data_IF_724096818789
#
_entry.id   IF_724096818789
#
_cell.length_a   1.000
_cell.length_b   1.000
_cell.length_c   1.000
_cell.angle_alpha   90.00
_cell.angle_beta   90.00
_cell.angle_gamma   90.00
#
_symmetry.space_group_name_H-M   'P 1'
#
loop_
_entity.id
_entity.type
_entity.pdbx_description
1 polymer ?
#
# COMPACT_ATOMS: atom_id res chain seq x y z
N UNK A 1 80.06 43.88 25.93
CA UNK A 1 80.59 43.28 27.99
C UNK A 1 79.64 42.81 28.78
N UNK A 2 79.55 41.68 29.16
CA UNK A 2 79.63 40.96 30.50
C UNK A 2 79.20 39.42 29.97
N UNK A 3 79.77 38.57 30.26
CA UNK A 3 79.33 37.02 30.38
C UNK A 3 79.00 36.52 31.35
N UNK A 4 78.10 35.93 31.55
CA UNK A 4 77.64 35.31 33.09
C UNK A 4 77.12 33.94 32.57
N UNK A 5 78.50 32.75 33.15
CA UNK A 5 78.36 31.69 32.67
C UNK A 5 77.39 31.06 34.23
N UNK A 6 76.12 30.30 33.84
CA UNK A 6 75.70 29.45 34.86
C UNK A 6 75.42 28.00 34.74
N UNK A 7 76.23 26.80 35.22
CA UNK A 7 76.17 25.77 35.51
C UNK A 7 75.07 24.83 35.17
N UNK A 8 75.54 23.31 34.61
CA UNK A 8 74.90 22.27 34.43
C UNK A 8 75.04 21.89 35.27
N UNK A 9 73.76 21.24 36.11
CA UNK A 9 73.23 20.36 37.24
C UNK A 9 72.80 19.47 36.24
N UNK A 10 73.47 18.06 36.39
CA UNK A 10 73.01 16.73 35.75
C UNK A 10 71.67 16.27 36.80
N UNK A 11 70.69 15.87 36.64
CA UNK A 11 69.73 15.49 37.45
C UNK A 11 69.40 13.91 37.20
N UNK A 12 70.03 12.59 38.13
CA UNK A 12 70.38 11.59 37.58
C UNK A 12 68.81 11.05 37.38
N UNK A 13 68.15 10.68 36.18
CA UNK A 13 66.98 9.98 36.21
C UNK A 13 66.68 8.49 36.68
N UNK A 14 66.36 7.76 37.89
CA UNK A 14 65.74 6.75 38.08
C UNK A 14 64.44 6.32 37.48
N UNK A 15 64.83 5.18 36.31
CA UNK A 15 63.40 4.89 35.65
C UNK A 15 62.95 3.63 36.67
N UNK A 16 62.00 3.80 37.45
CA UNK A 16 61.35 2.55 37.66
C UNK A 16 60.26 2.01 36.42
N UNK A 17 60.71 0.57 36.31
CA UNK A 17 59.25 0.02 35.32
C UNK A 17 58.21 0.49 35.78
N UNK A 18 57.47 0.81 34.90
CA UNK A 18 55.99 0.48 34.73
C UNK A 18 55.19 -0.45 34.70
N UNK A 19 54.76 -1.21 35.39
CA UNK A 19 54.41 -2.80 35.26
C UNK A 19 52.85 -2.01 34.25
N UNK A 20 52.74 -3.82 33.42
CA UNK A 20 51.78 -3.24 32.61
C UNK A 20 50.56 -3.53 32.82
N UNK A 21 49.63 -3.05 32.48
CA UNK A 21 47.86 -3.00 33.10
C UNK A 21 47.92 -4.95 32.59
N UNK A 22 46.59 -5.44 33.78
CA UNK A 22 46.09 -6.65 33.46
C UNK A 22 45.40 -6.89 32.79
N UNK A 23 45.02 -7.99 31.71
CA UNK A 23 44.07 -8.28 31.26
C UNK A 23 42.77 -8.55 31.93
N UNK A 24 42.01 -7.51 31.52
CA UNK A 24 40.61 -7.86 32.32
C UNK A 24 40.23 -8.60 31.26
N UNK A 25 40.14 -10.15 31.20
CA UNK A 25 39.24 -10.94 30.82
C UNK A 25 37.34 -10.83 31.09
N UNK A 26 36.64 -10.03 29.71
CA UNK A 26 35.37 -9.79 30.14
C UNK A 26 35.20 -11.16 29.53
N UNK A 27 34.42 -11.98 30.80
CA UNK A 27 33.78 -12.81 30.20
C UNK A 27 32.55 -12.56 29.41
N UNK A 28 32.24 -12.80 28.54
CA UNK A 28 31.23 -12.84 27.49
C UNK A 28 29.92 -13.71 28.35
N UNK A 29 29.22 -13.01 28.70
CA UNK A 29 27.94 -14.15 29.14
C UNK A 29 26.78 -13.96 28.01
N UNK A 30 27.07 -15.22 27.26
CA UNK A 30 25.68 -16.25 26.42
C UNK A 30 24.66 -14.83 26.60
N UNK A 31 24.01 -13.87 26.23
CA UNK A 31 22.82 -12.70 26.50
C UNK A 31 21.68 -14.22 25.86
N UNK A 32 20.64 -14.05 25.69
CA UNK A 32 19.68 -14.92 25.93
C UNK A 32 19.48 -15.02 23.88
N UNK A 33 19.51 -16.23 23.68
CA UNK A 33 19.01 -16.40 22.45
C UNK A 33 18.17 -15.37 21.65
N UNK A 34 18.61 -14.23 21.03
CA UNK A 34 17.46 -12.99 19.98
C UNK A 34 16.66 -14.03 19.39
N UNK A 35 15.38 -13.56 20.13
CA UNK A 35 13.99 -14.27 19.34
C UNK A 35 13.93 -13.40 17.91
N UNK A 36 14.57 -14.28 16.91
CA UNK A 36 14.36 -14.02 15.52
C UNK A 36 12.68 -14.01 15.82
N UNK A 37 12.43 -12.47 15.12
CA UNK A 37 11.21 -12.25 14.79
C UNK A 37 10.59 -13.03 13.82
N UNK A 38 9.38 -13.29 13.59
CA UNK A 38 8.26 -14.26 12.81
C UNK A 38 8.76 -13.46 11.60
N UNK A 39 9.60 -14.86 10.58
CA UNK A 39 9.78 -14.45 9.51
C UNK A 39 8.22 -14.58 8.67
N UNK A 40 7.88 -13.25 8.34
CA UNK A 40 6.48 -13.25 7.34
C UNK A 40 6.86 -13.99 6.16
N UNK A 41 6.08 -15.42 5.92
CA UNK A 41 6.39 -15.76 4.56
C UNK A 41 6.51 -15.24 3.62
N UNK A 42 7.13 -15.92 2.45
CA UNK A 42 7.33 -14.89 1.66
C UNK A 42 6.24 -15.02 0.35
N UNK A 43 5.61 -13.83 -0.18
CA UNK A 43 4.71 -13.80 -0.80
C UNK A 43 4.90 -13.79 -2.56
N UNK A 44 4.29 -13.95 -3.20
CA UNK A 44 4.76 -14.26 -4.77
C UNK A 44 3.47 -12.76 -5.01
N UNK A 45 3.96 -12.05 -6.29
CA UNK A 45 3.07 -10.98 -6.55
C UNK A 45 3.72 -10.86 -8.69
N UNK A 46 2.76 -10.99 -9.02
CA UNK A 46 2.98 -11.13 -10.58
C UNK A 46 2.07 -9.63 -10.83
N UNK A 47 3.25 -8.88 -11.52
CA UNK A 47 3.01 -7.67 -12.13
C UNK A 47 2.57 -7.67 -13.38
N UNK A 48 1.68 -7.20 -14.22
CA UNK A 48 1.96 -7.02 -15.41
C UNK A 48 1.36 -5.82 -16.16
N UNK A 49 2.09 -5.53 -16.79
CA UNK A 49 2.43 -3.93 -17.08
C UNK A 49 3.00 -4.42 -18.85
N UNK A 50 2.84 -3.53 -19.44
CA UNK A 50 3.97 -3.40 -20.84
C UNK A 50 5.04 -2.56 -21.16
N UNK A 51 5.12 -1.79 -20.01
CA UNK A 51 6.32 -0.81 -19.69
C UNK A 51 7.58 -1.70 -19.49
N UNK A 52 8.41 -1.87 -19.32
CA UNK A 52 9.85 -2.62 -18.84
C UNK A 52 10.17 -2.14 -18.03
N UNK A 53 10.35 -0.38 -17.51
CA UNK A 53 10.48 0.17 -16.24
C UNK A 53 9.35 0.43 -15.10
N UNK A 54 8.20 0.12 -15.47
CA UNK A 54 6.84 -0.49 -14.27
C UNK A 54 7.15 -1.51 -13.48
N UNK A 55 7.56 -2.63 -14.68
CA UNK A 55 7.43 -4.06 -14.22
C UNK A 55 9.29 -4.13 -13.44
N UNK A 56 9.79 -3.54 -13.75
CA UNK A 56 11.08 -3.44 -13.08
C UNK A 56 11.57 -3.15 -11.78
N UNK A 57 10.33 -1.50 -11.96
CA UNK A 57 10.66 -1.14 -9.99
C UNK A 57 9.79 -1.60 -9.42
N UNK A 58 8.76 -2.25 -9.91
CA UNK A 58 7.96 -3.04 -8.86
C UNK A 58 8.70 -4.47 -8.70
N UNK A 59 9.19 -5.21 -9.33
CA UNK A 59 9.86 -6.40 -9.11
C UNK A 59 11.37 -6.22 -8.12
N UNK A 60 11.87 -4.98 -8.07
CA UNK A 60 13.02 -5.01 -7.62
C UNK A 60 12.47 -4.60 -6.14
N UNK A 61 11.44 -3.67 -5.85
CA UNK A 61 11.06 -3.10 -4.90
C UNK A 61 10.08 -4.49 -3.97
N UNK A 62 9.54 -5.60 -4.58
CA UNK A 62 9.05 -6.36 -4.17
C UNK A 62 10.05 -7.47 -3.61
N UNK A 63 10.79 -7.83 -3.96
CA UNK A 63 12.29 -8.65 -4.37
C UNK A 63 13.22 -8.19 -3.17
N UNK A 64 13.08 -6.63 -2.60
CA UNK A 64 13.81 -6.18 -1.86
C UNK A 64 13.53 -6.03 -0.71
N UNK A 65 12.20 -6.51 -0.50
CA UNK A 65 11.20 -6.55 0.65
C UNK A 65 11.20 -8.38 1.29
N UNK A 66 11.87 -8.93 0.13
CA UNK A 66 11.87 -10.50 0.15
C UNK A 66 10.75 -11.62 0.20
N UNK A 67 9.89 -10.59 -0.54
CA UNK A 67 8.72 -11.65 -1.85
C UNK A 67 9.24 -11.74 -3.61
N UNK A 68 8.45 -12.87 -3.85
CA UNK A 68 8.82 -13.30 -5.14
C UNK A 68 8.11 -12.59 -6.19
N UNK A 69 8.59 -12.01 -7.21
CA UNK A 69 8.42 -11.52 -7.76
C UNK A 69 8.11 -12.01 -9.38
N UNK A 70 7.20 -11.90 -10.29
CA UNK A 70 6.80 -12.44 -11.72
C UNK A 70 6.42 -11.15 -12.30
N UNK A 71 6.64 -11.17 -13.59
CA UNK A 71 5.81 -10.38 -14.87
C UNK A 71 5.62 -10.84 -15.92
N UNK A 72 4.48 -9.79 -16.43
CA UNK A 72 4.04 -10.21 -17.71
C UNK A 72 4.24 -9.35 -18.55
N UNK A 73 3.91 -9.05 -19.84
CA UNK A 73 4.41 -8.09 -20.29
C UNK A 73 2.85 -8.19 -21.25
N UNK A 74 2.22 -9.17 -21.93
CA UNK A 74 1.02 -8.59 -22.16
C UNK A 74 -0.07 -9.68 -21.88
N UNK A 75 -1.27 -9.91 -22.34
CA UNK A 75 -2.41 -10.55 -22.10
C UNK A 75 -2.05 -12.56 -22.03
N UNK A 76 -1.05 -12.83 -23.06
CA UNK A 76 -0.78 -13.85 -23.25
C UNK A 76 0.20 -14.52 -22.23
N UNK A 77 1.27 -13.94 -22.18
CA UNK A 77 2.08 -13.82 -20.75
C UNK A 77 1.44 -13.79 -19.72
N UNK A 78 0.50 -13.17 -19.52
CA UNK A 78 -0.49 -12.65 -17.59
C UNK A 78 -1.12 -14.18 -17.52
N UNK A 79 -1.17 -14.52 -18.78
CA UNK A 79 -2.45 -15.79 -17.91
C UNK A 79 -2.01 -16.90 -18.55
N UNK A 80 -0.74 -17.13 -19.17
CA UNK A 80 0.47 -18.47 -18.95
C UNK A 80 0.70 -18.02 -17.47
N UNK A 81 1.18 -17.11 -16.82
CA UNK A 81 1.79 -17.22 -15.46
C UNK A 81 0.96 -17.67 -14.44
N UNK A 82 -0.22 -16.95 -14.94
CA UNK A 82 -2.03 -17.71 -14.21
C UNK A 82 -2.04 -18.98 -13.46
N UNK A 83 -1.64 -19.35 -14.83
CA UNK A 83 -2.00 -21.06 -15.08
C UNK A 83 -0.73 -22.10 -14.47
N UNK A 84 0.33 -21.68 -15.09
CA UNK A 84 1.32 -22.21 -14.40
C UNK A 84 1.83 -22.00 -13.09
N UNK A 85 1.16 -20.76 -12.43
CA UNK A 85 1.80 -20.67 -10.83
C UNK A 85 0.19 -20.38 -9.72
N UNK A 86 -0.52 -21.15 -10.47
CA UNK A 86 -2.16 -21.19 -9.93
C UNK A 86 -1.88 -20.89 -8.55
N UNK A 87 -1.32 -22.07 -7.65
CA UNK A 87 -1.75 -21.94 -6.36
C UNK A 87 -0.29 -21.18 -5.57
N UNK A 88 0.66 -20.69 -6.27
CA UNK A 88 1.81 -19.78 -5.46
C UNK A 88 1.50 -18.33 -5.40
N UNK A 89 0.96 -17.90 -6.73
CA UNK A 89 0.82 -16.05 -6.69
C UNK A 89 -0.79 -15.65 -5.81
N UNK A 90 -0.17 -14.93 -4.92
CA UNK A 90 -0.64 -14.18 -3.47
C UNK A 90 -1.58 -13.12 -4.37
N UNK A 91 -0.96 -12.21 -5.05
CA UNK A 91 -1.44 -10.94 -5.62
C UNK A 91 -0.68 -10.81 -7.15
N UNK A 92 -1.68 -9.89 -7.68
CA UNK A 92 -1.60 -9.63 -9.25
C UNK A 92 -1.52 -7.96 -9.25
N UNK A 93 -0.97 -7.35 -9.78
CA UNK A 93 -0.76 -6.13 -9.87
C UNK A 93 -0.90 -5.64 -11.39
N UNK A 94 -2.25 -5.25 -11.88
CA UNK A 94 -2.75 -5.19 -13.43
C UNK A 94 -2.74 -3.91 -13.85
N UNK A 95 -2.12 -3.73 -15.19
CA UNK A 95 -2.19 -2.67 -16.06
C UNK A 95 -3.35 -2.84 -17.14
N UNK A 96 -4.89 -2.41 -17.00
CA UNK A 96 -6.34 -2.90 -18.16
C UNK A 96 -5.74 -2.47 -19.31
N UNK A 97 -4.50 -1.70 -19.48
CA UNK A 97 -3.93 -1.49 -21.25
C UNK A 97 -3.19 -2.51 -21.44
N UNK A 98 -3.16 -3.56 -21.01
CA UNK A 98 -2.16 -4.44 -21.56
C UNK A 98 -3.00 -4.82 -23.08
N UNK A 99 -1.41 -5.00 -23.90
CA UNK A 99 -1.91 -5.29 -25.21
C UNK A 99 -2.43 -6.71 -25.12
N UNK A 100 -3.03 -6.66 -26.22
CA UNK A 100 -3.67 -7.94 -26.74
C UNK A 100 -4.99 -8.19 -25.85
N UNK A 101 -5.28 -7.06 -24.96
CA UNK A 101 -6.59 -7.39 -24.09
C UNK A 101 -7.21 -6.23 -23.73
N UNK A 102 -8.57 -6.26 -23.51
CA UNK A 102 -9.37 -5.26 -23.12
C UNK A 102 -9.09 -6.13 -21.19
N UNK A 103 -9.06 -4.99 -20.22
CA UNK A 103 -8.22 -5.57 -18.94
C UNK A 103 -9.87 -6.22 -18.03
N UNK A 104 -10.56 -5.65 -18.33
CA UNK A 104 -11.95 -6.24 -17.86
C UNK A 104 -12.16 -7.64 -18.25
N UNK A 105 -12.13 -7.85 -19.43
CA UNK A 105 -12.07 -9.27 -20.22
C UNK A 105 -10.75 -10.08 -19.84
N UNK A 106 -9.45 -9.19 -19.43
CA UNK A 106 -8.56 -10.42 -18.80
C UNK A 106 -8.82 -10.70 -17.25
N UNK A 107 -8.79 -9.60 -16.22
CA UNK A 107 -9.80 -10.02 -15.30
C UNK A 107 -11.10 -11.37 -15.25
N UNK A 108 -12.31 -11.17 -16.04
CA UNK A 108 -12.78 -12.72 -16.16
C UNK A 108 -12.10 -13.76 -16.91
N UNK A 109 -11.17 -14.07 -17.44
CA UNK A 109 -10.76 -14.97 -17.67
C UNK A 109 -9.59 -15.33 -16.69
N UNK A 110 -8.84 -14.34 -15.75
CA UNK A 110 -8.37 -15.10 -14.46
C UNK A 110 -9.28 -15.75 -13.81
N UNK A 111 -10.61 -14.86 -13.56
CA UNK A 111 -11.43 -15.48 -12.52
C UNK A 111 -12.12 -16.70 -13.63
N UNK A 112 -11.84 -17.00 -14.64
CA UNK A 112 -12.57 -18.73 -14.80
C UNK A 112 -11.22 -19.48 -14.79
N UNK A 113 -10.14 -19.02 -14.34
CA UNK A 113 -9.30 -20.02 -13.53
C UNK A 113 -9.38 -20.41 -12.17
N UNK A 114 -9.51 -19.19 -11.41
CA UNK A 114 -9.81 -18.96 -10.26
C UNK A 114 -10.72 -18.37 -9.99
N UNK A 115 -11.40 -18.52 -8.92
CA UNK A 115 -13.26 -17.41 -8.83
C UNK A 115 -12.72 -16.53 -7.62
N UNK A 116 -11.68 -16.72 -6.81
CA UNK A 116 -11.35 -16.10 -5.25
C UNK A 116 -9.97 -15.64 -5.47
N UNK A 117 -8.86 -16.66 -6.03
CA UNK A 117 -7.39 -16.21 -6.08
C UNK A 117 -6.92 -16.09 -7.54
N UNK A 118 -5.70 -15.69 -7.59
CA UNK A 118 -5.55 -14.38 -6.55
C UNK A 118 -5.96 -12.88 -6.23
N UNK A 119 -5.73 -12.17 -5.31
CA UNK A 119 -5.73 -10.67 -5.23
C UNK A 119 -5.64 -10.14 -6.15
N UNK A 120 -6.36 -8.99 -6.52
CA UNK A 120 -5.96 -8.46 -7.58
C UNK A 120 -6.14 -6.67 -7.82
N UNK A 121 -4.75 -5.86 -7.75
CA UNK A 121 -5.04 -4.80 -7.79
C UNK A 121 -4.68 -4.12 -9.04
N UNK A 122 -5.53 -3.19 -9.61
CA UNK A 122 -5.24 -2.48 -10.81
C UNK A 122 -4.30 -0.87 -10.50
N UNK A 123 -3.37 -1.07 -11.66
CA UNK A 123 -3.26 0.61 -12.14
C UNK A 123 -4.25 1.72 -12.14
N UNK A 124 -4.38 2.31 -11.53
CA UNK A 124 -5.12 3.34 -11.46
C UNK A 124 -5.38 4.62 -12.67
N UNK A 125 -4.63 4.43 -13.29
CA UNK A 125 -4.18 5.58 -14.42
C UNK A 125 -5.29 4.92 -15.62
N UNK A 126 -5.73 3.56 -15.40
CA UNK A 126 -6.35 3.19 -16.46
C UNK A 126 -7.61 3.14 -16.59
N UNK A 127 -8.20 3.33 -15.48
CA UNK A 127 -9.86 3.39 -14.96
C UNK A 127 -10.55 4.61 -16.14
N UNK A 128 -11.43 4.24 -16.73
CA UNK A 128 -12.32 5.18 -17.46
C UNK A 128 -13.60 6.06 -17.11
N UNK A 129 -14.21 5.28 -16.07
CA UNK A 129 -15.40 5.53 -15.62
C UNK A 129 -16.19 5.10 -14.44
N UNK A 130 -17.18 5.19 -14.09
CA UNK A 130 -17.49 4.56 -13.21
C UNK A 130 -18.31 3.08 -13.15
N UNK A 131 -18.85 2.77 -14.40
CA UNK A 131 -19.12 1.53 -14.52
C UNK A 131 -18.14 0.44 -14.58
N UNK A 132 -16.94 0.82 -15.25
CA UNK A 132 -15.86 -0.40 -15.21
C UNK A 132 -15.13 -0.53 -13.63
N UNK A 133 -15.41 0.49 -12.72
CA UNK A 133 -15.14 0.28 -11.42
C UNK A 133 -16.27 -0.37 -10.74
N UNK A 134 -17.65 -0.13 -11.14
CA UNK A 134 -18.24 -1.25 -10.10
C UNK A 134 -17.83 -2.41 -10.92
N UNK A 135 -17.41 -2.99 -12.55
CA UNK A 135 -17.06 -4.21 -12.57
C UNK A 135 -16.55 -4.85 -12.09
N UNK A 136 -15.33 -4.09 -12.01
CA UNK A 136 -13.47 -4.48 -11.32
C UNK A 136 -14.14 -4.95 -10.19
N UNK A 137 -14.67 -4.35 -9.48
CA UNK A 137 -15.13 -4.65 -7.68
C UNK A 137 -15.99 -6.08 -8.16
N UNK A 138 -16.97 -6.01 -8.79
CA UNK A 138 -17.77 -7.57 -9.15
C UNK A 138 -16.53 -8.99 -9.66
N UNK A 139 -15.47 -8.48 -10.05
CA UNK A 139 -14.36 -8.92 -10.07
C UNK A 139 -12.96 -9.21 -9.95
N UNK A 140 -13.45 -8.69 -8.25
CA UNK A 140 -12.95 -9.29 -7.12
C UNK A 140 -11.14 -8.09 -7.12
N UNK A 141 -11.43 -7.26 -7.59
CA UNK A 141 -10.11 -5.89 -7.51
C UNK A 141 -10.44 -5.65 -5.91
N UNK A 142 -9.40 -5.33 -5.42
CA UNK A 142 -8.65 -5.59 -4.26
C UNK A 142 -8.38 -3.83 -3.95
N UNK A 143 -8.17 -3.47 -4.98
CA UNK A 143 -7.81 -2.08 -4.37
C UNK A 143 -7.02 -1.61 -5.86
N UNK A 144 -6.49 -0.39 -5.54
CA UNK A 144 -5.75 0.57 -6.68
C UNK A 144 -4.27 1.08 -6.51
N UNK A 145 -3.31 0.64 -7.87
CA UNK A 145 -2.09 1.66 -7.05
C UNK A 145 -1.88 2.64 -8.39
N UNK A 146 -0.29 3.82 -8.23
CA UNK A 146 -0.25 4.30 -9.19
C UNK A 146 0.84 3.49 -10.16
N UNK A 147 0.80 3.62 -11.29
CA UNK A 147 2.25 2.56 -12.01
C UNK A 147 3.33 3.76 -11.49
N UNK A 148 3.56 4.81 -11.10
CA UNK A 148 4.42 5.71 -11.12
C UNK A 148 4.42 6.26 -9.30
N UNK A 149 4.17 5.54 -8.81
CA UNK A 149 4.26 5.54 -7.22
C UNK A 149 5.70 5.24 -6.58
N UNK A 150 6.39 5.88 -6.06
CA UNK A 150 7.64 6.31 -5.82
C UNK A 150 8.15 4.32 -4.53
N UNK A 151 9.23 4.37 -5.69
CA UNK A 151 9.76 2.99 -5.25
C UNK A 151 9.43 2.68 -3.74
N UNK A 152 9.98 3.08 -2.68
CA UNK A 152 9.79 3.24 -1.19
C UNK A 152 8.00 3.04 -0.49
N UNK A 153 7.18 3.17 -1.52
CA UNK A 153 5.97 3.15 -1.69
C UNK A 153 5.36 2.16 -1.95
N UNK A 154 6.09 1.24 -3.07
CA UNK A 154 5.40 0.43 -3.27
C UNK A 154 4.84 -0.42 -2.45
N UNK A 155 5.54 -1.53 -1.65
CA UNK A 155 5.37 -2.43 -1.28
C UNK A 155 4.41 -1.89 0.43
N UNK A 156 4.68 -1.11 1.09
CA UNK A 156 4.03 -0.71 1.62
C UNK A 156 1.90 -0.48 1.20
N UNK A 157 2.35 0.06 -0.42
CA UNK A 157 0.78 -0.07 -0.79
C UNK A 157 0.44 -1.32 -0.98
N UNK A 158 1.21 -2.65 -1.10
CA UNK A 158 0.59 -4.00 -1.23
C UNK A 158 0.41 -4.66 0.16
N UNK A 159 1.26 -4.21 0.61
CA UNK A 159 1.22 -5.11 2.27
C UNK A 159 -0.31 -5.32 2.66
N UNK A 160 -1.13 -4.32 2.79
CA UNK A 160 -2.31 -4.73 2.78
C UNK A 160 -3.13 -5.92 2.18
N UNK A 161 -2.87 -6.28 1.39
CA UNK A 161 -3.37 -6.93 0.32
C UNK A 161 -2.82 -8.21 0.10
N UNK A 162 -1.58 -8.50 0.60
CA UNK A 162 -0.38 -9.77 1.19
C UNK A 162 -0.81 -10.43 2.11
N UNK A 163 -1.55 -9.67 3.03
CA UNK A 163 -1.32 -10.07 4.40
C UNK A 163 -2.69 -8.89 4.78
N UNK A 164 -4.12 -9.35 4.44
CA UNK A 164 -5.02 -9.27 5.09
C UNK A 164 -5.53 -9.31 6.49
N UNK A 165 -4.98 -10.26 6.88
CA UNK A 165 -5.28 -10.76 8.34
C UNK A 165 -4.18 -10.10 9.33
N UNK A 166 -2.78 -9.80 9.32
CA UNK A 166 -1.91 -9.28 9.81
C UNK A 166 -1.55 -7.71 9.55
N UNK A 167 -2.41 -7.21 8.30
CA UNK A 167 -1.81 -5.84 8.60
C UNK A 167 -3.60 -5.00 8.87
N UNK A 168 -4.16 -5.79 9.40
CA UNK A 168 -5.38 -5.29 9.73
C UNK A 168 -5.13 -4.31 10.57
N UNK A 169 -4.04 -3.13 11.04
CA UNK A 169 -4.32 -1.91 11.48
C UNK A 169 -5.03 -0.99 11.30
N UNK A 170 -5.99 -1.20 10.10
CA UNK A 170 -7.19 -0.78 10.09
C UNK A 170 -8.67 -1.15 10.53
N UNK A 171 -8.99 -0.68 10.95
CA UNK A 171 -10.36 -1.27 11.73
C UNK A 171 -11.97 -1.45 11.08
N UNK A 172 -11.70 -1.42 9.48
CA UNK A 172 -12.49 -2.04 8.78
C UNK A 172 -12.09 -2.39 7.19
N UNK A 173 -12.36 -3.15 6.72
CA UNK A 173 -12.31 -3.51 5.26
C UNK A 173 -12.67 -2.39 4.45
N UNK A 174 -12.18 -2.55 2.99
CA UNK A 174 -12.69 -1.66 2.07
C UNK A 174 -13.18 -2.54 1.14
N UNK A 175 -14.21 -1.82 0.61
CA UNK A 175 -14.86 -2.37 -0.80
C UNK A 175 -14.71 -1.36 -2.02
N UNK A 176 -14.61 -2.16 -2.91
CA UNK A 176 -14.58 -1.43 -4.10
C UNK A 176 -16.01 -0.88 -4.49
N UNK A 177 -15.86 0.53 -4.79
CA UNK A 177 -17.40 1.43 -5.08
C UNK A 177 -17.14 2.31 -6.25
N UNK A 178 -18.45 2.24 -7.42
CA UNK A 178 -18.21 3.26 -8.28
C UNK A 178 -19.17 4.02 -8.27
N UNK A 179 -19.43 5.06 -7.15
CA UNK A 179 -20.73 5.64 -6.88
C UNK A 179 -20.39 7.02 -6.95
N UNK A 180 -21.53 8.06 -7.24
CA UNK A 180 -21.21 9.47 -7.64
C UNK A 180 -21.63 9.93 -6.03
N UNK A 181 -20.05 10.72 -5.86
CA UNK A 181 -20.04 11.74 -4.52
C UNK A 181 -19.87 13.30 -4.86
N UNK A 182 -20.37 14.00 -4.15
CA UNK A 182 -20.72 15.64 -4.48
C UNK A 182 -19.26 15.76 -2.71
N UNK A 183 -18.48 16.86 -3.17
CA UNK A 183 -17.85 17.39 -2.03
C UNK A 183 -17.92 18.84 -2.59
N UNK A 184 -17.66 19.16 -0.84
CA UNK A 184 -17.54 20.63 -0.67
C UNK A 184 -16.10 21.11 0.22
N UNK A 185 -16.03 21.85 0.13
CA UNK A 185 -14.99 22.27 0.69
C UNK A 185 -14.73 24.14 0.46
N UNK A 186 -14.56 24.98 1.23
CA UNK A 186 -15.31 26.37 1.23
C UNK A 186 -16.40 26.38 0.48
N UNK A 187 -16.66 27.59 -0.36
CA UNK A 187 -17.50 27.92 -1.16
C UNK A 187 -17.82 26.73 -2.42
N UNK A 188 -16.74 26.05 -2.75
CA UNK A 188 -17.20 25.11 -3.75
C UNK A 188 -17.61 24.20 -3.68
N UNK A 189 -18.68 23.68 -4.59
CA UNK A 189 -18.80 21.76 -4.52
C UNK A 189 -17.99 21.82 -5.82
N UNK A 190 -17.63 20.21 -5.52
CA UNK A 190 -17.16 19.33 -6.48
C UNK A 190 -17.72 18.38 -6.61
N UNK A 191 -17.90 17.29 -7.81
CA UNK A 191 -18.25 15.76 -8.21
C UNK A 191 -17.15 14.92 -8.66
N UNK A 192 -16.87 13.79 -8.04
CA UNK A 192 -16.50 12.90 -8.36
C UNK A 192 -17.05 11.43 -8.33
N UNK A 193 -15.83 10.94 -8.38
CA UNK A 193 -16.64 9.02 -8.50
C UNK A 193 -15.67 8.25 -7.14
N UNK A 194 -16.51 7.32 -6.00
CA UNK A 194 -15.90 6.75 -5.33
C UNK A 194 -14.33 5.75 -6.07
N UNK A 195 -13.53 5.75 -5.25
CA UNK A 195 -12.98 4.40 -5.68
C UNK A 195 -13.01 3.26 -4.71
N UNK A 196 -12.87 3.42 -3.50
CA UNK A 196 -13.53 2.56 -2.59
C UNK A 196 -14.13 3.36 -1.25
N UNK A 197 -14.87 2.52 -0.21
CA UNK A 197 -15.31 2.63 1.02
C UNK A 197 -14.80 1.95 1.70
N UNK A 198 -14.81 2.50 2.94
CA UNK A 198 -14.34 1.59 4.01
C UNK A 198 -15.18 2.58 5.68
N UNK A 199 -15.16 1.75 6.38
CA UNK A 199 -15.85 2.41 7.69
C UNK A 199 -15.40 3.77 8.00
N UNK A 200 -14.29 3.83 8.09
CA UNK A 200 -13.28 5.51 8.19
C UNK A 200 -13.38 6.40 7.33
N UNK A 201 -13.71 5.91 5.87
CA UNK A 201 -13.53 7.29 5.05
C UNK A 201 -13.92 6.11 3.51
N UNK A 202 -13.40 7.04 2.61
CA UNK A 202 -13.72 7.14 1.10
C UNK A 202 -12.25 7.61 0.10
N UNK A 203 -12.42 6.87 -0.78
CA UNK A 203 -11.36 7.28 -1.34
C UNK A 203 -11.94 7.57 -3.01
N UNK A 204 -11.76 8.90 -3.67
CA UNK A 204 -12.04 9.56 -5.08
C UNK A 204 -11.24 10.09 -6.01
N UNK A 205 -12.12 9.44 -7.28
CA UNK A 205 -11.09 10.10 -8.53
C UNK A 205 -11.25 11.23 -8.78
N UNK A 206 -10.35 11.96 -8.71
CA UNK A 206 -10.16 13.25 -9.04
C UNK A 206 -8.65 13.76 -9.94
N UNK A 207 -8.96 14.87 -10.45
CA UNK A 207 -7.53 15.09 -11.50
C UNK A 207 -6.92 16.82 -11.15
N UNK A 208 -7.87 17.16 -9.56
CA UNK A 208 -7.20 18.23 -9.20
C UNK A 208 -7.41 17.88 -7.82
N UNK A 209 -6.81 16.75 -6.92
CA UNK A 209 -6.95 16.31 -5.21
C UNK A 209 -6.24 17.92 -4.62
N UNK A 210 -6.90 18.28 -3.59
CA UNK A 210 -7.46 18.81 -2.85
C UNK A 210 -5.76 18.67 -1.75
N UNK A 211 -4.88 19.34 -0.79
CA UNK A 211 -4.19 19.56 -0.19
C UNK A 211 -4.32 18.37 1.00
N UNK A 212 -3.52 17.82 1.77
CA UNK A 212 -3.87 16.88 2.77
C UNK A 212 -4.08 17.67 4.25
N UNK A 213 -4.81 17.45 5.02
CA UNK A 213 -5.41 17.85 5.86
C UNK A 213 -6.72 19.08 5.79
N UNK A 214 -7.14 19.03 4.56
CA UNK A 214 -8.39 19.91 4.21
C UNK A 214 -9.53 19.76 4.94
N UNK A 215 -10.02 20.23 5.14
CA UNK A 215 -11.20 20.02 5.92
C UNK A 215 -12.47 19.86 4.39
N UNK A 216 -13.26 19.00 4.19
CA UNK A 216 -14.46 18.85 3.62
C UNK A 216 -15.92 17.84 4.04
N UNK A 217 -16.66 18.23 3.20
CA UNK A 217 -17.95 17.89 3.62
C UNK A 217 -18.59 16.84 2.54
N UNK A 218 -18.74 15.47 2.59
CA UNK A 218 -18.90 14.87 1.41
C UNK A 218 -20.48 14.63 1.71
N UNK A 219 -21.47 14.54 0.44
CA UNK A 219 -22.28 13.61 0.31
C UNK A 219 -22.57 12.79 -0.85
N UNK A 220 -22.95 11.47 -0.53
CA UNK A 220 -23.05 10.32 -1.33
C UNK A 220 -23.96 9.40 -1.33
N UNK A 221 -24.44 8.48 -1.66
CA UNK A 221 -25.52 7.62 -1.68
C UNK A 221 -24.83 5.81 -1.57
N UNK A 222 -24.73 4.89 -0.80
CA UNK A 222 -24.48 4.00 -0.57
C UNK A 222 -25.74 3.07 -1.19
N UNK A 223 -25.59 1.98 -2.22
CA UNK A 223 -26.77 1.14 -3.41
C UNK A 223 -27.88 0.83 -2.22
N UNK A 224 -27.40 0.60 -1.00
CA UNK A 224 -28.61 -0.08 -0.12
C UNK A 224 -29.11 1.06 0.35
N UNK A 225 -28.66 2.09 0.64
CA UNK A 225 -29.21 3.24 1.33
C UNK A 225 -30.49 3.81 0.60
N UNK A 226 -31.79 4.63 1.70
CA UNK A 226 -32.51 5.29 0.94
C UNK A 226 -32.31 6.66 1.00
N UNK A 227 -31.57 7.05 1.76
CA UNK A 227 -30.95 8.55 1.95
C UNK A 227 -29.60 8.66 1.16
N UNK A 228 -29.43 10.05 1.28
CA UNK A 228 -27.95 10.47 1.00
C UNK A 228 -27.06 10.70 2.87
N UNK A 229 -25.92 9.81 2.57
CA UNK A 229 -25.14 10.21 3.47
C UNK A 229 -24.41 11.41 3.39
N UNK A 230 -24.05 12.39 4.66
CA UNK A 230 -23.45 13.07 4.71
C UNK A 230 -22.35 13.09 5.77
N UNK A 231 -21.23 13.67 5.93
CA UNK A 231 -19.85 13.81 6.36
C UNK A 231 -19.23 14.59 6.29
N UNK A 232 -18.63 14.90 7.85
CA UNK A 232 -17.48 16.11 7.75
C UNK A 232 -16.19 15.10 7.63
N UNK A 233 -14.93 15.64 6.82
CA UNK A 233 -14.01 15.15 6.85
C UNK A 233 -12.49 15.58 6.20
N UNK A 234 -11.55 14.68 6.26
CA UNK A 234 -10.55 15.41 5.87
C UNK A 234 -9.64 15.10 4.94
N UNK A 235 -8.84 15.84 4.06
CA UNK A 235 -8.02 14.84 3.41
C UNK A 235 -7.14 14.46 3.86
N UNK A 236 -7.08 12.79 3.42
CA UNK A 236 -6.07 12.16 4.58
C UNK A 236 -4.71 11.80 3.39
N UNK A 237 -5.10 11.99 2.45
CA UNK A 237 -4.01 11.80 1.17
C UNK A 237 -3.91 12.07 -0.14
N UNK A 238 -3.23 12.47 -0.73
CA UNK A 238 -3.44 13.20 -2.21
C UNK A 238 -2.35 12.45 -3.33
N UNK A 239 -2.92 12.14 -4.59
CA UNK A 239 -2.36 11.39 -5.60
C UNK A 239 -3.00 11.96 -6.59
N UNK A 240 -1.94 13.41 -7.49
CA UNK A 240 -2.34 13.74 -8.68
C UNK A 240 -2.85 12.50 -10.14
N UNK A 241 -2.82 11.36 -10.07
CA UNK A 241 -2.96 10.12 -11.47
C UNK A 241 -4.28 9.46 -10.31
N UNK A 242 -4.11 9.17 -9.47
CA UNK A 242 -5.49 8.46 -8.81
C UNK A 242 -6.52 9.05 -7.88
N UNK A 243 -6.54 10.24 -7.25
CA UNK A 243 -7.28 11.16 -6.75
C UNK A 243 -6.90 12.17 -5.35
N UNK A 244 -7.70 11.27 -4.28
CA UNK A 244 -7.75 11.31 -2.85
C UNK A 244 -8.19 11.16 -1.98
N UNK A 245 -7.94 10.44 -0.89
CA UNK A 245 -8.18 9.94 0.22
C UNK A 245 -9.12 10.36 1.25
N UNK A 246 -10.34 10.55 1.57
CA UNK A 246 -10.58 11.34 2.50
C UNK A 246 -11.26 10.64 3.39
N UNK A 247 -10.84 10.95 4.80
CA UNK A 247 -11.73 10.76 5.73
C UNK A 247 -12.50 11.06 6.79
N UNK A 248 -13.56 10.15 7.15
CA UNK A 248 -14.78 10.71 8.29
C UNK A 248 -13.82 11.15 9.33
N UNK A 249 -14.47 12.79 9.85
CA UNK A 249 -14.10 13.13 11.14
C UNK A 249 -15.44 13.08 11.95
N UNK A 250 -16.76 13.19 11.10
CA UNK A 250 -17.77 13.76 12.01
C UNK A 250 -19.36 12.50 11.06
N UNK A 251 -20.13 11.94 11.59
CA UNK A 251 -20.71 11.26 10.68
C UNK A 251 -21.65 11.21 11.90
N UNK A 252 -22.89 11.08 11.68
CA UNK A 252 -23.90 10.24 12.39
C UNK A 252 -23.88 9.27 12.68
N UNK A 253 -24.37 8.81 13.76
CA UNK A 253 -24.85 6.83 13.91
C UNK A 253 -25.64 6.61 12.78
N UNK A 254 -26.67 6.94 12.24
CA UNK A 254 -27.42 6.03 11.34
C UNK A 254 -26.90 5.99 9.93
N UNK A 255 -25.75 6.86 9.94
CA UNK A 255 -25.41 7.06 8.35
C UNK A 255 -24.07 5.79 8.85
N UNK A 256 -23.26 5.92 9.88
CA UNK A 256 -22.16 4.63 9.90
C UNK A 256 -22.67 3.48 10.01
N UNK A 257 -24.17 3.41 10.90
CA UNK A 257 -24.50 1.48 10.58
C UNK A 257 -25.22 1.34 9.03
N UNK A 258 -25.35 2.69 7.89
CA UNK A 258 -25.81 2.13 6.80
C UNK A 258 -24.18 2.07 5.62
N UNK A 259 -23.22 2.57 5.66
CA UNK A 259 -21.72 2.06 5.50
C UNK A 259 -21.97 1.00 6.28
N UNK A 260 -21.35 0.48 7.34
CA UNK A 260 -21.21 -0.70 8.27
C UNK A 260 -22.23 -1.73 7.63
N UNK A 261 -23.31 -1.66 7.32
CA UNK A 261 -24.51 -2.68 6.41
C UNK A 261 -23.90 -3.18 5.18
N UNK A 262 -23.52 -1.99 4.67
CA UNK A 262 -23.01 -2.25 3.30
C UNK A 262 -21.71 -2.78 2.63
N UNK A 263 -20.59 -2.21 3.70
CA UNK A 263 -19.55 -3.03 3.57
C UNK A 263 -19.36 -4.59 4.09
N UNK A 264 -20.35 -4.89 4.93
CA UNK A 264 -20.63 -6.08 5.98
C UNK A 264 -21.27 -7.15 4.58
N UNK A 265 -22.36 -6.71 4.18
CA UNK A 265 -22.93 -7.45 3.18
C UNK A 265 -22.01 -7.52 1.60
N UNK A 266 -20.98 -6.87 0.97
CA UNK A 266 -20.59 -6.87 0.13
C UNK A 266 -19.09 -7.81 0.82
N UNK A 267 -18.67 -7.31 1.56
CA UNK A 267 -17.36 -8.26 2.03
C UNK A 267 -17.86 -9.82 2.30
N UNK A 268 -18.69 -9.90 2.72
CA UNK A 268 -18.93 -11.06 3.42
C UNK A 268 -19.88 -12.38 2.48
N UNK A 269 -20.20 -11.23 1.42
CA UNK A 269 -21.38 -12.02 0.21
C UNK A 269 -20.11 -12.42 -0.83
N UNK A 270 -19.05 -11.73 -1.29
CA UNK A 270 -18.01 -12.28 -2.24
C UNK A 270 -17.07 -13.97 -1.80
N UNK A 271 -17.29 -13.96 -0.33
CA UNK A 271 -16.36 -15.18 0.60
C UNK A 271 -17.49 -16.39 0.41
N UNK A 272 -18.57 -15.92 0.13
CA UNK A 272 -19.42 -17.33 0.71
C UNK A 272 -19.87 -17.69 -0.76
N UNK A 273 -19.35 -17.15 -2.17
CA UNK A 273 -19.34 -17.50 -3.85
C UNK A 273 -18.46 -18.54 -4.20
#
# INVERSE_FOLDING_TARGET
>A
MSRSRRSRRRARNTSQPIAAPERLQVSVTDGPPMTTAPSVAAKTVLVADDTEFVRDRFRVAIEGAGHKALTAQNRTELLGRVLDNKAEIDLIVLDLRLPQGNGVAMLRDIRKVDQERPSVMVFSGTIKNADEVRELGTLGVTGYVNEYIASQHIVPALVPHLFPDSSNRRSSPRITLGIPIAYRFGNTIAAALTLNLSRGGLSIRTTSPLAVGTAVKVRFRVPTAKNDIEAEATIAWTDRRVGMGIQFTKLSAADQAHIDDYIHAHFFSNRKA
#
